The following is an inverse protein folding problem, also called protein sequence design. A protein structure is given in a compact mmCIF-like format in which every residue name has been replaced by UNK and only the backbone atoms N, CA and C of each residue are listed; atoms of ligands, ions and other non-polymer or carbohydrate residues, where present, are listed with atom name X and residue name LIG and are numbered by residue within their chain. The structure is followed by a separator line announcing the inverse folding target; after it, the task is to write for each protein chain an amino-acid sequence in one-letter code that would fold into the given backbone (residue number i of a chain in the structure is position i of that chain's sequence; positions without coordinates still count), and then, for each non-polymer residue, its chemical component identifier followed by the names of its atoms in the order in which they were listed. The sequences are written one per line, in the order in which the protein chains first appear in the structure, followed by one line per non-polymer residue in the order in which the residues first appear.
data_IF_432581563048
#
_entry.id   IF_432581563048
#
_cell.length_a   1.000
_cell.length_b   1.000
_cell.length_c   1.000
_cell.angle_alpha   90.00
_cell.angle_beta   90.00
_cell.angle_gamma   90.00
#
_symmetry.space_group_name_H-M   'P 1'
#
loop_
_entity.id
_entity.type
_entity.pdbx_description
1 polymer ?
#
# COMPACT_ATOMS: atom_id res chain seq x y z
N UNK A 1 -16.14 55.91 -67.56
CA UNK A 1 -15.53 55.56 -66.88
C UNK A 1 -16.32 55.78 -65.52
N UNK A 2 -17.39 54.86 -65.49
CA UNK A 2 -18.38 54.48 -64.16
C UNK A 2 -17.69 54.76 -63.17
N UNK A 3 -18.34 55.39 -61.82
CA UNK A 3 -18.76 55.34 -60.61
C UNK A 3 -19.82 53.84 -60.39
N UNK A 4 -19.43 53.32 -59.76
CA UNK A 4 -20.52 52.18 -59.37
C UNK A 4 -20.60 51.64 -57.98
N UNK A 5 -22.04 52.09 -57.09
CA UNK A 5 -22.27 51.46 -55.95
C UNK A 5 -21.89 51.79 -54.91
N UNK A 6 -22.69 52.78 -54.00
CA UNK A 6 -22.91 52.30 -52.94
C UNK A 6 -24.14 51.44 -52.45
N UNK A 7 -23.83 51.35 -51.09
CA UNK A 7 -24.85 50.50 -50.20
C UNK A 7 -24.60 50.48 -49.03
N UNK A 8 -25.81 50.82 -48.31
CA UNK A 8 -25.88 50.94 -46.51
C UNK A 8 -26.93 50.21 -46.17
N UNK A 9 -26.92 49.89 -45.14
CA UNK A 9 -28.18 49.43 -44.22
C UNK A 9 -28.38 47.96 -44.00
N UNK A 10 -28.51 47.17 -43.09
CA UNK A 10 -29.54 47.61 -41.64
C UNK A 10 -28.48 46.77 -40.24
N UNK A 11 -28.47 47.06 -39.18
CA UNK A 11 -28.83 46.32 -37.90
C UNK A 11 -30.19 45.91 -37.55
N UNK A 12 -31.01 45.01 -36.99
CA UNK A 12 -30.53 44.00 -35.75
C UNK A 12 -30.88 42.94 -35.65
N UNK A 13 -30.52 42.71 -34.25
CA UNK A 13 -31.38 40.79 -33.74
C UNK A 13 -30.44 40.00 -32.27
N UNK A 14 -31.42 41.42 -31.66
CA UNK A 14 -31.50 40.19 -29.93
C UNK A 14 -31.73 39.18 -30.47
N UNK A 15 -31.57 37.70 -29.56
CA UNK A 15 -32.49 36.54 -29.30
C UNK A 15 -31.73 35.32 -28.86
N UNK A 16 -31.85 34.39 -27.70
CA UNK A 16 -32.17 34.97 -26.50
C UNK A 16 -31.47 34.06 -25.28
N UNK A 17 -31.38 34.06 -24.04
CA UNK A 17 -30.94 33.65 -23.34
C UNK A 17 -31.40 31.92 -23.07
N UNK A 18 -30.07 31.45 -23.48
CA UNK A 18 -30.50 30.00 -22.95
C UNK A 18 -29.71 29.82 -21.64
N UNK A 19 -30.86 30.12 -20.59
CA UNK A 19 -29.98 29.12 -19.50
C UNK A 19 -30.33 27.66 -19.79
N UNK A 20 -28.98 27.46 -19.92
CA UNK A 20 -28.13 26.20 -19.25
C UNK A 20 -28.28 25.91 -17.89
N UNK A 21 -28.72 25.36 -17.11
CA UNK A 21 -28.05 24.81 -15.89
C UNK A 21 -26.96 24.72 -16.28
N UNK A 22 -25.92 24.86 -15.94
CA UNK A 22 -24.61 24.04 -15.81
C UNK A 22 -25.22 22.18 -14.99
N UNK A 23 -25.32 21.72 -15.51
CA UNK A 23 -24.93 20.52 -14.83
C UNK A 23 -23.91 20.56 -14.16
N UNK A 24 -23.90 20.75 -12.78
CA UNK A 24 -22.74 20.80 -12.03
C UNK A 24 -21.62 19.42 -12.36
N UNK A 25 -21.16 19.15 -12.88
CA UNK A 25 -20.51 17.85 -13.10
C UNK A 25 -20.25 17.07 -11.40
N UNK A 26 -20.82 16.03 -11.35
CA UNK A 26 -21.14 14.95 -10.11
C UNK A 26 -19.49 15.36 -9.35
N UNK A 27 -20.02 16.16 -8.11
CA UNK A 27 -18.66 16.68 -7.41
C UNK A 27 -18.09 15.27 -7.12
N UNK A 28 -17.31 14.99 -7.54
CA UNK A 28 -16.43 13.51 -7.08
C UNK A 28 -16.34 13.66 -6.08
N UNK A 29 -17.16 12.22 -5.36
CA UNK A 29 -16.76 12.37 -3.91
C UNK A 29 -15.45 12.47 -3.40
N UNK A 30 -15.02 12.82 -2.73
CA UNK A 30 -13.35 13.05 -2.09
C UNK A 30 -13.13 11.64 -2.39
N UNK A 31 -11.93 11.94 -2.89
CA UNK A 31 -11.43 10.02 -2.93
C UNK A 31 -11.16 9.96 -1.44
N UNK A 32 -11.98 8.45 -1.43
CA UNK A 32 -12.01 8.00 0.46
C UNK A 32 -10.62 7.89 0.67
N UNK A 33 -10.25 8.45 1.30
CA UNK A 33 -8.63 8.81 1.63
C UNK A 33 -8.11 7.35 2.12
N UNK A 34 -7.71 6.36 1.19
CA UNK A 34 -6.96 5.31 1.65
C UNK A 34 -5.92 5.17 2.46
N UNK A 35 -6.81 4.24 3.49
CA UNK A 35 -6.00 4.13 4.70
C UNK A 35 -4.59 4.12 4.45
N UNK A 36 -3.34 4.72 5.22
CA UNK A 36 -1.90 4.86 4.74
C UNK A 36 -1.51 3.80 4.31
N UNK A 37 -1.66 3.03 5.97
CA UNK A 37 -0.16 1.41 5.47
C UNK A 37 -0.87 1.10 4.48
N UNK A 38 -2.13 0.99 4.02
CA UNK A 38 -2.83 -0.28 2.94
C UNK A 38 -1.92 0.41 1.82
N UNK A 39 -1.88 1.68 1.28
CA UNK A 39 -1.61 2.60 0.08
C UNK A 39 0.21 2.38 0.09
N UNK A 40 0.45 2.15 1.97
CA UNK A 40 2.53 1.97 1.45
C UNK A 40 2.34 0.36 1.35
N UNK A 41 1.88 -0.18 1.92
CA UNK A 41 2.13 -2.22 1.48
C UNK A 41 1.90 -2.28 0.32
N UNK A 42 0.88 -1.70 -0.55
CA UNK A 42 0.33 -1.70 -1.88
C UNK A 42 2.05 -1.41 -2.92
N UNK A 43 2.22 -0.61 -2.58
CA UNK A 43 3.49 0.21 -3.23
C UNK A 43 4.65 -0.50 -2.86
N UNK A 44 5.23 -1.25 -1.77
CA UNK A 44 6.29 -1.66 -1.78
C UNK A 44 5.90 -3.03 -2.32
N UNK A 45 4.78 -4.33 -1.93
CA UNK A 45 4.64 -5.39 -2.71
C UNK A 45 4.92 -5.52 -3.95
N UNK A 46 4.40 -4.14 -4.73
CA UNK A 46 4.45 -4.34 -6.12
C UNK A 46 6.14 -3.56 -6.57
N UNK A 47 6.27 -2.88 -5.72
CA UNK A 47 7.93 -2.54 -5.69
C UNK A 47 9.11 -3.83 -5.84
N UNK A 48 8.73 -4.98 -4.66
CA UNK A 48 9.27 -5.72 -4.59
C UNK A 48 9.47 -6.74 -5.67
N UNK A 49 8.06 -7.04 -6.26
CA UNK A 49 7.54 -8.04 -7.04
C UNK A 49 8.78 -7.33 -8.10
N UNK A 50 8.78 -6.45 -9.06
CA UNK A 50 9.13 -5.23 -9.52
C UNK A 50 10.46 -5.67 -9.78
N UNK A 51 10.96 -5.91 -8.55
CA UNK A 51 12.97 -6.02 -8.19
C UNK A 51 13.42 -7.31 -8.84
N UNK A 52 11.87 -8.05 -8.13
CA UNK A 52 12.30 -9.68 -8.33
C UNK A 52 12.14 -10.27 -9.75
N UNK A 53 11.48 -9.89 -10.54
CA UNK A 53 11.50 -9.79 -12.08
C UNK A 53 12.72 -9.33 -12.77
N UNK A 54 12.94 -8.02 -12.54
CA UNK A 54 14.06 -7.24 -12.73
C UNK A 54 15.68 -8.07 -12.47
N UNK A 55 15.66 -8.92 -11.40
CA UNK A 55 16.59 -9.65 -10.91
C UNK A 55 16.80 -10.91 -11.36
N UNK A 56 15.65 -11.56 -12.07
CA UNK A 56 15.48 -12.72 -12.83
C UNK A 56 15.53 -12.73 -14.18
N UNK A 57 14.78 -11.38 -14.70
CA UNK A 57 15.06 -10.91 -16.10
C UNK A 57 15.86 -10.12 -16.81
N UNK A 58 16.30 -9.47 -16.06
CA UNK A 58 16.92 -8.15 -16.07
C UNK A 58 16.09 -7.44 -17.02
N UNK A 59 17.03 -6.26 -17.67
CA UNK A 59 16.12 -4.63 -18.28
C UNK A 59 16.57 -3.63 -17.36
N UNK A 60 15.33 -2.84 -17.39
CA UNK A 60 15.64 -1.49 -16.55
C UNK A 60 15.60 -1.51 -15.24
N UNK A 61 16.25 -0.81 -14.48
CA UNK A 61 16.07 -0.78 -12.98
C UNK A 61 14.92 -0.36 -12.54
N UNK A 62 13.65 -1.10 -11.86
CA UNK A 62 12.96 -0.63 -11.46
C UNK A 62 12.80 0.74 -10.44
N UNK A 63 12.48 1.76 -10.65
CA UNK A 63 12.25 2.82 -9.81
C UNK A 63 11.45 3.00 -8.70
N UNK A 64 11.89 3.23 -7.41
CA UNK A 64 11.07 3.75 -6.26
C UNK A 64 9.25 4.64 -6.92
N UNK A 65 8.46 4.23 -6.41
CA UNK A 65 7.15 4.84 -6.69
C UNK A 65 7.52 6.10 -6.44
N UNK A 66 6.83 7.46 -7.39
CA UNK A 66 6.62 8.56 -6.77
C UNK A 66 5.79 8.54 -5.86
N UNK A 67 6.46 9.64 -4.96
CA UNK A 67 5.89 10.17 -3.66
C UNK A 67 6.10 9.37 -2.77
N UNK A 68 7.23 8.11 -2.62
CA UNK A 68 7.46 7.18 -1.64
C UNK A 68 7.58 7.76 -0.08
N UNK A 69 8.40 9.33 -0.05
CA UNK A 69 8.75 9.72 1.00
C UNK A 69 7.22 10.24 1.47
N UNK A 70 6.02 10.64 0.84
CA UNK A 70 5.26 10.96 1.26
C UNK A 70 4.31 9.79 2.10
N UNK A 71 4.17 8.45 0.91
CA UNK A 71 3.69 7.67 1.23
C UNK A 71 4.17 6.93 2.90
N UNK A 72 5.25 6.89 2.55
CA UNK A 72 6.29 6.54 4.13
C UNK A 72 5.83 7.75 5.29
N UNK A 73 6.03 8.62 5.38
CA UNK A 73 5.83 10.23 6.24
C UNK A 73 4.17 9.90 6.53
N UNK A 74 3.36 9.47 5.61
CA UNK A 74 1.87 9.31 5.90
C UNK A 74 1.83 7.79 7.18
N UNK A 75 2.57 6.85 6.54
CA UNK A 75 1.82 6.08 7.22
C UNK A 75 2.93 6.13 8.98
N UNK A 76 3.60 6.32 8.52
CA UNK A 76 4.55 6.36 9.95
C UNK A 76 3.85 7.52 11.12
N UNK A 77 3.16 8.77 10.76
CA UNK A 77 2.38 9.73 11.09
C UNK A 77 0.90 8.94 11.64
N UNK A 78 0.61 7.66 10.50
CA UNK A 78 -0.81 7.24 11.23
C UNK A 78 -0.25 6.23 12.36
N UNK A 79 0.73 5.30 12.25
CA UNK A 79 0.81 4.43 13.25
C UNK A 79 1.09 5.25 15.00
N UNK A 80 1.71 6.45 14.65
CA UNK A 80 1.95 7.32 15.84
C UNK A 80 0.46 7.46 16.86
N UNK A 81 -0.18 8.17 15.73
CA UNK A 81 -1.68 8.79 15.91
C UNK A 81 -2.57 6.94 16.10
N UNK A 82 -2.12 5.75 15.77
CA UNK A 82 -3.14 5.05 16.36
C UNK A 82 -2.27 3.94 17.50
N UNK A 83 -0.97 3.90 17.34
CA UNK A 83 -0.51 2.89 19.11
C UNK A 83 -0.26 3.72 19.68
N UNK A 84 -0.07 4.93 19.73
CA UNK A 84 0.39 5.90 20.09
C UNK A 84 1.89 5.96 21.02
N UNK A 85 2.48 5.58 19.79
CA UNK A 85 4.42 5.43 19.59
C UNK A 85 4.95 6.89 19.40
N UNK A 86 6.59 7.07 19.77
CA UNK A 86 7.09 8.08 19.67
C UNK A 86 6.98 7.80 17.57
N UNK A 87 7.69 8.83 17.05
CA UNK A 87 7.93 8.88 15.98
C UNK A 87 9.06 7.28 15.43
N UNK A 88 10.06 7.53 16.03
CA UNK A 88 11.26 6.26 15.79
C UNK A 88 10.68 4.97 16.15
N UNK A 89 10.01 4.78 17.24
CA UNK A 89 8.91 3.49 17.50
C UNK A 89 8.34 2.97 16.19
N UNK A 90 7.29 4.24 16.10
CA UNK A 90 6.39 3.89 14.92
C UNK A 90 7.04 3.56 13.44
N UNK A 91 8.25 4.38 13.36
CA UNK A 91 8.94 4.16 12.22
C UNK A 91 9.69 2.63 12.09
N UNK A 92 9.97 2.19 13.26
CA UNK A 92 10.21 0.70 13.32
C UNK A 92 9.30 -0.34 13.37
N UNK A 93 8.09 0.38 13.63
CA UNK A 93 6.87 -0.76 13.82
C UNK A 93 6.49 -0.80 12.68
N UNK A 94 6.44 0.03 11.35
CA UNK A 94 6.25 0.16 9.92
C UNK A 94 6.88 -0.52 8.99
N UNK A 95 8.07 -0.35 9.57
CA UNK A 95 9.25 -1.48 8.92
C UNK A 95 9.24 -2.79 9.14
N UNK A 96 9.45 -2.88 10.42
CA UNK A 96 9.10 -4.50 10.79
C UNK A 96 7.29 -5.25 9.92
N UNK A 97 6.50 -4.32 9.89
CA UNK A 97 5.25 -4.88 9.29
C UNK A 97 5.76 -4.97 7.62
N UNK A 98 5.85 -4.37 7.48
CA UNK A 98 6.47 -4.32 5.77
C UNK A 98 7.25 -5.67 5.38
N UNK A 99 8.75 -5.51 5.91
CA UNK A 99 9.45 -6.81 5.65
C UNK A 99 8.55 -7.96 6.20
N UNK A 100 8.14 -7.77 6.85
CA UNK A 100 6.97 -9.35 7.33
C UNK A 100 5.98 -9.43 6.28
N UNK A 101 5.65 -8.66 5.57
CA UNK A 101 4.52 -8.70 4.09
C UNK A 101 5.40 -9.05 3.02
N UNK A 102 6.84 -8.44 2.78
CA UNK A 102 7.08 -8.42 1.73
C UNK A 102 7.95 -10.23 1.63
N UNK A 103 8.20 -10.43 2.53
CA UNK A 103 8.91 -12.44 3.31
C UNK A 103 7.50 -13.10 2.77
N UNK A 104 6.12 -12.36 3.31
CA UNK A 104 5.38 -13.64 2.70
C UNK A 104 4.86 -13.48 1.50
N UNK A 105 5.10 -12.64 1.04
CA UNK A 105 4.74 -12.27 -0.77
C UNK A 105 6.07 -13.00 -1.63
N UNK A 106 7.37 -13.18 -1.33
CA UNK A 106 8.25 -14.37 -1.53
C UNK A 106 8.18 -15.80 -0.84
N UNK A 107 7.52 -15.81 0.58
CA UNK A 107 7.58 -17.40 0.66
C UNK A 107 6.47 -18.14 0.73
N UNK A 108 5.22 -17.53 0.65
CA UNK A 108 3.99 -18.04 0.96
C UNK A 108 3.23 -17.98 -0.50
N UNK A 109 2.95 -18.69 -1.91
CA UNK A 109 2.42 -18.78 -2.55
C UNK A 109 0.68 -18.28 -2.86
N UNK A 110 -0.01 -18.62 -1.17
CA UNK A 110 -1.56 -18.25 -1.41
C UNK A 110 -1.32 -16.66 -1.14
N UNK A 111 -0.29 -16.17 -0.66
CA UNK A 111 -0.18 -14.87 -0.32
C UNK A 111 -0.73 -14.47 -1.73
N UNK A 112 0.48 -14.50 -2.57
CA UNK A 112 0.39 -14.22 -4.13
C UNK A 112 -0.89 -14.58 -4.52
N UNK A 113 -1.43 -15.26 -4.89
CA UNK A 113 -2.17 -15.73 -5.69
C UNK A 113 -4.00 -15.56 -5.05
N UNK A 114 -3.87 -15.84 -4.54
CA UNK A 114 -5.34 -15.74 -3.84
C UNK A 114 -5.50 -13.76 -2.48
N UNK A 115 -6.02 -13.25 -3.54
CA UNK A 115 -6.72 -11.65 -2.93
C UNK A 115 -7.35 -11.68 -1.80
N UNK A 116 -7.80 -12.51 -1.47
CA UNK A 116 -9.08 -12.57 -0.37
C UNK A 116 -8.00 -12.69 0.75
N UNK A 117 -7.12 -13.69 0.75
CA UNK A 117 -6.63 -14.25 2.22
C UNK A 117 -5.87 -13.15 2.33
N UNK A 118 -4.76 -12.52 1.28
CA UNK A 118 -3.58 -11.52 1.07
C UNK A 118 -4.32 -9.84 1.82
N UNK A 119 -5.68 -10.17 1.22
CA UNK A 119 -6.41 -8.48 2.22
C UNK A 119 -6.50 -9.22 3.92
N UNK A 120 -6.72 -10.02 4.29
CA UNK A 120 -7.01 -10.77 5.30
C UNK A 120 -5.73 -10.62 5.95
N UNK A 121 -4.29 -11.36 5.55
CA UNK A 121 -3.34 -11.35 6.32
C UNK A 121 -2.61 -10.07 6.63
N UNK A 122 -2.66 -8.84 5.33
CA UNK A 122 -2.40 -7.86 5.46
C UNK A 122 -3.53 -6.77 6.59
N UNK A 123 -4.69 -7.10 6.44
CA UNK A 123 -5.28 -6.29 8.16
C UNK A 123 -4.99 -6.85 8.96
N UNK A 124 -5.11 -8.10 9.34
CA UNK A 124 -4.15 -8.82 10.70
C UNK A 124 -3.26 -8.54 10.75
N UNK A 125 -1.81 -7.89 10.03
CA UNK A 125 -0.98 -7.64 10.54
C UNK A 125 -0.68 -5.91 11.11
N UNK A 126 -1.82 -5.59 10.15
CA UNK A 126 -1.86 -4.03 10.54
C UNK A 126 -2.47 -3.65 11.98
N UNK A 127 -3.23 -4.53 12.04
CA UNK A 127 -4.35 -4.35 13.17
C UNK A 127 -3.22 -5.30 14.70
N UNK A 128 -2.29 -5.88 14.55
CA UNK A 128 -1.63 -6.92 15.69
C UNK A 128 -0.52 -5.25 15.60
N UNK A 129 0.00 -4.86 14.83
CA UNK A 129 1.20 -4.09 15.13
C UNK A 129 0.65 -2.56 15.41
N UNK A 130 -0.92 -1.90 15.20
CA UNK A 130 -1.22 -1.14 15.86
C UNK A 130 -1.20 -1.28 17.50
N UNK A 131 -1.79 -2.26 17.76
CA UNK A 131 -2.43 -2.51 18.89
C UNK A 131 -4.18 -2.93 18.90
N UNK A 132 -4.24 -2.52 17.38
CA UNK A 132 -5.79 -2.07 17.83
C UNK A 132 -6.65 -3.31 18.04
N UNK A 133 -6.07 -4.56 17.77
CA UNK A 133 -6.81 -5.96 17.58
C UNK A 133 -5.47 -7.21 18.04
N UNK A 134 -5.16 -6.96 19.23
CA UNK A 134 -3.59 -8.04 19.91
C UNK A 134 -4.59 -9.32 19.53
N UNK A 135 -5.40 -9.77 19.39
CA UNK A 135 -6.27 -11.09 19.24
C UNK A 135 -6.79 -11.42 17.80
N UNK A 136 -5.86 -10.88 17.12
CA UNK A 136 -6.14 -11.71 15.39
C UNK A 136 -5.72 -13.09 15.60
N UNK A 137 -6.48 -13.80 14.61
CA UNK A 137 -6.23 -15.10 14.50
C UNK A 137 -4.74 -15.61 14.07
N UNK A 138 -4.09 -14.70 13.00
CA UNK A 138 -2.98 -15.12 12.91
C UNK A 138 -2.09 -14.44 13.62
N UNK A 139 -2.25 -14.12 14.97
CA UNK A 139 -1.70 -13.96 16.14
C UNK A 139 -0.12 -15.25 16.25
N UNK A 140 -0.48 -16.51 16.13
CA UNK A 140 1.00 -17.06 16.34
C UNK A 140 1.47 -16.91 15.18
N UNK A 141 1.61 -16.23 13.99
CA UNK A 141 2.82 -16.15 13.27
C UNK A 141 3.39 -14.58 13.51
N UNK A 142 2.20 -13.73 14.30
CA UNK A 142 2.67 -12.77 14.52
C UNK A 142 3.72 -12.85 15.67
N UNK A 143 3.86 -13.46 16.55
CA UNK A 143 4.83 -13.67 17.72
C UNK A 143 5.39 -14.70 17.15
N UNK A 144 5.59 -15.77 16.04
CA UNK A 144 6.83 -16.11 15.68
C UNK A 144 7.46 -15.02 14.98
N UNK A 145 7.17 -14.04 14.24
CA UNK A 145 7.89 -12.85 13.13
C UNK A 145 8.57 -11.74 14.43
N UNK A 146 7.71 -11.97 16.09
CA UNK A 146 8.53 -11.31 16.53
C UNK A 146 10.04 -11.65 17.55
N UNK A 147 9.55 -13.49 17.60
CA UNK A 147 11.06 -13.93 17.99
C UNK A 147 12.12 -13.98 16.98
N UNK A 148 11.19 -14.01 15.87
CA UNK A 148 12.88 -14.41 14.76
C UNK A 148 13.52 -12.83 14.64
N UNK A 149 12.87 -11.64 14.99
CA UNK A 149 13.25 -10.21 14.92
C UNK A 149 14.59 -10.23 16.06
N UNK A 150 14.21 -10.77 17.12
CA UNK A 150 15.18 -10.83 18.02
C UNK A 150 16.47 -11.47 18.09
N UNK A 151 16.66 -12.42 17.04
CA UNK A 151 17.84 -13.17 16.39
C UNK A 151 18.93 -12.38 15.57
N UNK A 152 20.29 -11.95 16.66
CA UNK A 152 21.32 -11.26 15.66
C UNK A 152 21.88 -12.91 15.37
N UNK A 153 22.77 -13.10 14.20
CA UNK A 153 23.24 -13.60 13.73
C UNK A 153 24.92 -13.33 13.69
N UNK A 154 25.28 -13.72 15.39
CA UNK A 154 26.78 -13.99 15.56
C UNK A 154 27.44 -15.06 15.58
N UNK A 155 26.50 -16.29 15.50
CA UNK A 155 27.62 -17.55 15.38
C UNK A 155 26.19 -18.44 14.08
N UNK A 156 27.22 -19.55 13.71
CA UNK A 156 26.47 -20.93 13.15
C UNK A 156 25.00 -21.33 13.92
N UNK A 157 25.19 -21.74 15.39
CA UNK A 157 24.33 -22.09 15.61
C UNK A 157 23.21 -21.82 16.13
N UNK A 158 22.98 -20.60 15.82
CA UNK A 158 22.25 -18.98 15.55
C UNK A 158 21.61 -18.87 14.17
N UNK A 159 22.34 -19.55 13.04
CA UNK A 159 22.04 -19.53 12.09
C UNK A 159 20.92 -20.82 11.74
N UNK A 160 21.41 -21.76 12.17
CA UNK A 160 20.15 -22.65 12.40
C UNK A 160 18.46 -22.19 13.37
N UNK A 161 19.28 -21.47 14.60
CA UNK A 161 17.82 -21.43 15.29
C UNK A 161 16.90 -19.90 14.04
N UNK A 162 17.73 -18.98 13.58
CA UNK A 162 16.98 -18.23 12.46
C UNK A 162 16.43 -18.93 11.77
N UNK A 163 16.38 -20.14 10.84
CA UNK A 163 15.93 -20.91 10.48
C UNK A 163 14.65 -21.65 10.46
N UNK A 164 15.06 -22.44 11.78
CA UNK A 164 14.07 -22.92 12.61
C UNK A 164 12.78 -21.44 12.70
N UNK A 165 12.87 -20.19 13.32
CA UNK A 165 12.23 -19.48 13.49
C UNK A 165 11.36 -18.70 12.21
N UNK A 166 12.35 -18.95 11.07
CA UNK A 166 11.61 -18.70 9.84
C UNK A 166 10.78 -19.60 9.24
N UNK A 167 11.16 -21.16 9.77
CA UNK A 167 10.17 -21.93 9.06
C UNK A 167 8.94 -22.01 10.04
N UNK A 168 9.15 -21.84 11.57
CA UNK A 168 7.39 -21.67 12.28
C UNK A 168 6.65 -20.82 11.84
N UNK A 169 7.70 -19.36 11.50
CA UNK A 169 6.91 -18.04 11.01
C UNK A 169 5.87 -18.35 10.03
N UNK A 170 6.94 -19.16 8.69
CA UNK A 170 5.76 -19.36 7.27
C UNK A 170 4.51 -20.76 7.80
N UNK A 171 4.93 -21.67 8.81
CA UNK A 171 3.90 -22.94 9.15
C UNK A 171 3.44 -22.04 9.78
N UNK A 172 2.96 -21.22 11.11
CA UNK A 172 1.82 -20.54 11.08
C UNK A 172 0.70 -19.85 10.46
N UNK A 173 1.57 -18.72 9.34
CA UNK A 173 0.85 -18.65 8.36
C UNK A 173 0.11 -19.68 7.32
N UNK A 174 0.63 -20.72 6.83
CA UNK A 174 0.11 -21.30 6.18
C UNK A 174 -1.16 -22.13 7.00
N UNK A 175 -0.91 -22.29 8.26
CA UNK A 175 -2.50 -23.20 8.91
C UNK A 175 -3.16 -21.58 9.27
N UNK A 176 -2.54 -20.50 9.39
CA UNK A 176 -4.13 -19.30 9.39
C UNK A 176 -4.89 -19.72 7.96
N UNK A 177 -3.66 -19.64 6.93
CA UNK A 177 -3.90 -19.65 5.78
C UNK A 177 -5.32 -21.16 5.08
N UNK A 178 -5.37 -22.01 5.81
CA UNK A 178 -6.19 -23.02 5.72
C UNK A 178 -7.02 -22.94 6.45
N UNK A 179 -7.50 -22.46 7.43
CA UNK A 179 -8.32 -22.33 8.43
C UNK A 179 -9.84 -21.30 8.09
N UNK A 180 -9.23 -20.51 7.12
CA UNK A 180 -10.14 -19.02 6.22
C UNK A 180 -10.56 -20.07 5.00
#
# INVERSE_FOLDING_TARGET
MESDHADRVPPPGEQPSQDQPAIDPPSADPPVSREPHLTLVDAVLASARSYDVWTSTGGPRPQLPRGWETLWRDAVRRQTDLAGEPEEEARRSVQAMLDQLTRLDREAEWFRTDQILRRLAISETLLHGTGLGPAVPSRPAQLAWERQRGLRPVDYAKIQAIAAAQDAWLAAWNDWATTR
#
